data_IF_031978433475
#
_entry.id   IF_031978433475
#
_cell.length_a   1.000
_cell.length_b   1.000
_cell.length_c   1.000
_cell.angle_alpha   90.00
_cell.angle_beta   90.00
_cell.angle_gamma   90.00
#
_symmetry.space_group_name_H-M   'P 1'
#
loop_
_entity.id
_entity.type
_entity.pdbx_description
1 polymer ?
#
# COMPACT_ATOMS: atom_id res chain seq x y z
N UNK A 1 43.81 -1.42 56.27
CA UNK A 1 43.14 -0.01 56.61
C UNK A 1 42.88 0.10 55.11
N UNK A 2 42.32 0.23 53.76
CA UNK A 2 42.96 1.03 52.60
C UNK A 2 41.52 1.22 52.46
N UNK A 3 40.94 2.32 51.72
CA UNK A 3 39.75 2.64 51.57
C UNK A 3 39.15 2.31 50.22
N UNK A 4 37.97 1.36 49.96
CA UNK A 4 37.12 1.50 48.48
C UNK A 4 36.69 2.70 48.25
N UNK A 5 37.03 2.94 47.11
CA UNK A 5 36.81 3.78 46.23
C UNK A 5 35.63 3.43 45.22
N UNK A 6 34.26 3.40 45.33
CA UNK A 6 33.48 3.01 44.36
C UNK A 6 33.01 4.32 43.46
N UNK A 7 33.70 4.65 42.43
CA UNK A 7 33.49 5.03 41.33
C UNK A 7 31.96 4.90 40.54
N UNK A 8 30.87 5.50 40.15
CA UNK A 8 29.65 5.07 39.54
C UNK A 8 29.84 5.90 37.78
N UNK A 9 30.04 4.81 37.09
CA UNK A 9 29.86 5.61 35.63
C UNK A 9 28.35 5.26 35.34
N UNK A 10 27.13 6.41 36.02
CA UNK A 10 25.96 6.37 35.60
C UNK A 10 25.52 7.28 34.22
N UNK A 11 26.82 8.32 34.46
CA UNK A 11 25.97 9.80 33.60
C UNK A 11 26.42 10.19 32.00
N UNK A 12 27.26 9.12 31.87
CA UNK A 12 27.96 8.96 30.31
C UNK A 12 26.61 8.81 29.23
N UNK A 13 26.47 8.00 29.37
CA UNK A 13 25.58 7.21 28.20
C UNK A 13 24.31 7.62 27.97
N UNK A 14 23.12 8.65 29.07
CA UNK A 14 22.10 9.52 28.35
C UNK A 14 22.18 10.19 27.25
N UNK A 15 23.54 11.16 27.44
CA UNK A 15 23.74 12.55 26.91
C UNK A 15 24.21 11.86 25.32
N UNK A 16 24.63 10.95 24.77
CA UNK A 16 24.87 10.67 23.04
C UNK A 16 23.92 9.68 22.99
N UNK A 17 23.16 9.41 23.59
CA UNK A 17 21.70 8.93 23.01
C UNK A 17 20.55 9.72 22.42
N UNK A 18 20.28 11.25 23.37
CA UNK A 18 19.66 12.35 22.63
C UNK A 18 20.01 12.83 21.47
N UNK A 19 21.50 12.95 21.69
CA UNK A 19 22.17 13.70 20.34
C UNK A 19 22.12 12.82 19.35
N UNK A 20 21.67 11.83 18.90
CA UNK A 20 21.49 10.79 18.17
C UNK A 20 20.14 10.52 17.87
N UNK A 21 19.15 10.74 18.42
CA UNK A 21 17.62 10.90 18.81
C UNK A 21 17.12 12.46 17.87
N UNK A 22 18.04 13.34 18.00
CA UNK A 22 18.17 14.89 17.68
C UNK A 22 18.53 14.84 15.90
N UNK A 23 19.48 14.11 15.79
CA UNK A 23 20.42 14.30 14.94
C UNK A 23 19.28 13.44 13.38
N UNK A 24 19.08 12.23 13.89
CA UNK A 24 17.79 11.66 12.89
C UNK A 24 16.87 12.38 12.89
N UNK A 25 16.02 13.28 13.37
CA UNK A 25 14.66 13.86 12.74
C UNK A 25 14.78 15.14 11.80
N UNK A 26 16.62 15.09 11.67
CA UNK A 26 16.67 17.00 10.73
C UNK A 26 16.88 16.34 9.49
N UNK A 27 16.45 15.24 8.99
CA UNK A 27 16.92 14.81 7.61
C UNK A 27 15.31 14.39 6.91
N UNK A 28 14.80 15.61 6.68
CA UNK A 28 13.64 16.11 6.33
C UNK A 28 13.31 17.80 6.25
N UNK A 29 14.39 17.65 4.69
CA UNK A 29 13.94 19.29 4.30
C UNK A 29 15.27 19.23 3.05
N UNK A 30 15.36 18.19 1.60
CA UNK A 30 15.16 18.89 0.37
C UNK A 30 15.37 18.16 -0.75
N UNK A 31 14.46 17.23 -1.25
CA UNK A 31 14.51 16.69 -2.61
C UNK A 31 14.76 18.25 -2.86
N UNK A 32 16.05 18.04 -4.45
CA UNK A 32 16.00 19.36 -5.45
C UNK A 32 14.70 19.32 -6.32
N UNK A 33 14.34 20.27 -6.31
CA UNK A 33 13.46 20.45 -8.05
C UNK A 33 14.14 20.54 -8.85
N UNK A 34 14.02 20.03 -10.00
CA UNK A 34 15.23 20.05 -11.12
C UNK A 34 14.13 21.07 -11.76
N UNK A 35 14.90 22.09 -12.26
CA UNK A 35 14.62 22.91 -13.49
C UNK A 35 13.61 22.42 -14.71
N UNK A 36 12.59 22.05 -14.69
CA UNK A 36 12.26 21.51 -16.11
C UNK A 36 12.28 22.85 -16.86
N UNK A 37 12.98 22.88 -17.92
CA UNK A 37 13.53 23.45 -19.38
C UNK A 37 12.03 24.10 -20.37
N UNK A 38 11.42 24.80 -20.71
CA UNK A 38 11.00 25.05 -21.52
C UNK A 38 11.27 25.05 -23.11
N UNK A 39 10.68 23.61 -23.11
CA UNK A 39 10.46 23.12 -24.50
C UNK A 39 9.86 24.20 -25.54
N UNK A 40 10.75 24.81 -26.50
CA UNK A 40 10.66 25.48 -27.13
C UNK A 40 9.83 25.14 -28.57
N UNK A 41 8.73 25.90 -29.65
CA UNK A 41 8.40 25.11 -30.46
C UNK A 41 9.19 24.89 -31.30
N UNK A 42 9.50 23.40 -31.81
CA UNK A 42 10.20 23.12 -32.83
C UNK A 42 9.12 23.62 -34.25
N UNK A 43 9.82 23.82 -35.40
CA UNK A 43 9.31 24.28 -36.53
C UNK A 43 8.38 22.90 -37.22
N UNK A 44 7.00 22.84 -37.22
CA UNK A 44 6.85 21.32 -37.91
C UNK A 44 6.67 21.75 -39.26
N UNK A 45 7.16 20.95 -39.86
CA UNK A 45 7.43 20.09 -41.36
C UNK A 45 5.82 19.93 -41.99
N UNK A 46 5.69 20.62 -42.85
CA UNK A 46 4.31 20.10 -43.77
C UNK A 46 4.24 18.58 -43.94
N UNK A 47 3.65 17.80 -43.30
CA UNK A 47 2.96 16.78 -43.98
C UNK A 47 2.02 16.72 -44.65
N UNK A 48 1.82 16.78 -46.09
CA UNK A 48 0.44 16.44 -47.04
C UNK A 48 0.24 15.41 -46.31
N UNK A 49 -1.47 15.42 -46.69
CA UNK A 49 -2.48 14.76 -46.44
C UNK A 49 -2.35 13.29 -47.15
N UNK A 50 -2.15 12.30 -46.75
CA UNK A 50 -2.27 11.29 -47.55
C UNK A 50 -3.54 10.76 -47.53
N UNK A 51 -4.12 10.21 -48.70
CA UNK A 51 -6.09 9.89 -49.16
C UNK A 51 -6.12 8.82 -47.78
N UNK A 52 -7.48 9.46 -47.00
CA UNK A 52 -7.96 8.00 -46.18
C UNK A 52 -8.30 6.99 -46.84
N UNK A 53 -7.10 6.04 -46.33
CA UNK A 53 -8.54 4.69 -46.58
C UNK A 53 -8.70 4.04 -45.52
N UNK A 54 -10.34 4.58 -45.58
CA UNK A 54 -10.97 3.91 -44.48
C UNK A 54 -10.88 2.21 -44.35
N UNK A 55 -9.91 1.96 -43.27
CA UNK A 55 -10.25 0.65 -42.91
C UNK A 55 -11.29 0.59 -41.82
N UNK A 56 -11.85 -0.31 -42.11
CA UNK A 56 -12.97 -0.83 -40.97
C UNK A 56 -12.43 -0.79 -39.75
N UNK A 57 -13.10 -0.20 -38.89
CA UNK A 57 -12.81 0.05 -37.64
C UNK A 57 -12.83 -1.78 -36.92
N UNK A 58 -12.00 -2.30 -36.11
CA UNK A 58 -11.83 -3.66 -35.28
C UNK A 58 -12.89 -3.68 -34.89
N UNK A 59 -14.74 -4.30 -34.79
CA UNK A 59 -15.56 -4.62 -33.58
C UNK A 59 -14.58 -4.20 -32.19
N UNK A 60 -15.74 -3.69 -31.65
CA UNK A 60 -15.45 -3.77 -30.16
C UNK A 60 -15.59 -5.12 -29.79
N UNK A 61 -14.30 -5.31 -29.28
CA UNK A 61 -14.48 -6.53 -28.55
C UNK A 61 -14.87 -6.47 -27.31
N UNK A 62 -16.15 -6.81 -27.56
CA UNK A 62 -16.92 -7.25 -26.26
C UNK A 62 -15.82 -7.75 -25.40
N UNK A 63 -15.23 -7.05 -24.22
CA UNK A 63 -14.30 -7.47 -23.13
C UNK A 63 -15.91 -8.79 -22.41
N UNK A 64 -15.59 -9.44 -22.19
CA UNK A 64 -16.10 -10.41 -21.16
C UNK A 64 -16.60 -9.72 -20.14
N UNK A 65 -17.87 -9.18 -19.68
CA UNK A 65 -18.13 -8.98 -18.23
C UNK A 65 -17.48 -9.69 -16.94
N UNK A 66 -16.94 -9.07 -16.27
CA UNK A 66 -16.49 -9.94 -15.11
C UNK A 66 -17.51 -10.55 -14.99
N UNK A 67 -17.33 -12.27 -14.12
CA UNK A 67 -17.42 -12.98 -13.84
C UNK A 67 -18.48 -12.19 -13.07
N UNK A 68 -20.07 -11.90 -12.37
CA UNK A 68 -20.92 -11.63 -11.74
C UNK A 68 -20.05 -12.69 -10.39
N UNK A 69 -19.52 -11.96 -9.97
CA UNK A 69 -19.08 -12.46 -8.17
C UNK A 69 -20.20 -13.78 -7.81
N UNK A 70 -20.26 -14.98 -7.76
CA UNK A 70 -21.31 -15.62 -7.17
C UNK A 70 -21.01 -16.09 -5.62
N UNK A 71 -20.96 -14.44 -5.36
CA UNK A 71 -20.42 -14.72 -3.60
C UNK A 71 -22.14 -15.13 -2.99
N UNK A 72 -21.94 -15.89 -1.65
CA UNK A 72 -22.88 -15.64 -0.87
C UNK A 72 -23.78 -13.86 -1.18
N UNK A 73 -24.65 -14.20 -1.30
CA UNK A 73 -25.55 -12.39 -1.03
C UNK A 73 -25.32 -12.20 0.56
N UNK A 74 -24.82 -11.08 0.90
CA UNK A 74 -24.81 -10.50 2.39
C UNK A 74 -26.28 -10.84 2.95
N UNK A 75 -26.33 -11.43 4.04
CA UNK A 75 -27.48 -12.05 4.72
C UNK A 75 -28.09 -10.48 5.20
N UNK A 76 -29.27 -10.15 4.64
CA UNK A 76 -30.11 -8.88 4.86
C UNK A 76 -29.70 -8.19 6.59
N UNK A 77 -29.54 -9.47 7.48
CA UNK A 77 -29.52 -8.56 8.54
C UNK A 77 -28.06 -8.10 9.10
N UNK A 78 -27.14 -8.46 8.07
CA UNK A 78 -26.04 -7.65 8.22
C UNK A 78 -25.53 -6.12 7.55
N UNK A 79 -26.79 -5.64 6.99
CA UNK A 79 -27.06 -4.92 5.77
C UNK A 79 -27.24 -3.80 6.79
N UNK A 80 -25.97 -2.44 6.25
CA UNK A 80 -26.15 -1.27 7.04
C UNK A 80 -26.00 -0.93 8.45
N UNK A 81 -25.19 -2.22 8.60
CA UNK A 81 -24.89 -2.54 10.40
C UNK A 81 -23.14 -2.29 10.14
N UNK A 82 -22.85 -1.29 10.72
CA UNK A 82 -21.41 -1.10 10.64
C UNK A 82 -20.59 -2.28 12.11
N UNK A 83 -20.08 -3.17 11.61
CA UNK A 83 -19.77 -4.44 12.75
C UNK A 83 -18.36 -4.58 13.43
N UNK A 84 -18.21 -3.60 14.78
CA UNK A 84 -17.26 -3.61 15.40
C UNK A 84 -17.10 -4.58 15.95
N UNK A 85 -17.86 -5.65 16.13
CA UNK A 85 -17.81 -6.82 17.34
C UNK A 85 -18.44 -8.02 16.52
N UNK A 86 -18.13 -9.09 16.74
CA UNK A 86 -18.71 -10.54 16.52
C UNK A 86 -19.97 -11.06 17.41
N UNK A 87 -21.29 -11.03 17.35
CA UNK A 87 -22.22 -11.75 18.00
C UNK A 87 -22.19 -12.92 18.67
N UNK A 88 -21.32 -13.50 19.49
CA UNK A 88 -20.96 -14.21 19.84
C UNK A 88 -20.27 -14.61 21.13
N UNK A 89 -20.21 -15.28 22.47
CA UNK A 89 -19.47 -14.98 23.49
C UNK A 89 -18.21 -15.83 23.64
N UNK A 90 -17.85 -16.06 22.54
CA UNK A 90 -16.55 -17.17 22.38
C UNK A 90 -15.54 -16.49 22.03
N UNK A 91 -14.40 -16.60 22.67
CA UNK A 91 -13.30 -15.42 23.14
C UNK A 91 -12.78 -15.70 21.21
N UNK A 92 -13.70 -15.02 20.28
CA UNK A 92 -12.82 -15.40 18.84
C UNK A 92 -12.39 -13.90 18.24
N UNK A 93 -11.54 -14.09 17.09
CA UNK A 93 -11.52 -12.56 16.25
C UNK A 93 -11.59 -13.13 14.84
N UNK A 94 -12.14 -11.98 14.42
CA UNK A 94 -11.64 -12.29 13.03
C UNK A 94 -11.13 -11.56 12.02
N UNK A 95 -9.87 -12.10 11.23
CA UNK A 95 -8.83 -11.38 11.17
C UNK A 95 -9.32 -10.49 9.13
N UNK A 96 -9.30 -8.96 9.03
CA UNK A 96 -9.27 -8.39 7.77
C UNK A 96 -8.44 -7.84 7.63
N UNK A 97 -7.58 -7.67 6.01
CA UNK A 97 -6.90 -6.66 5.68
C UNK A 97 -7.86 -6.20 4.80
N UNK A 98 -7.61 -4.77 4.72
CA UNK A 98 -7.57 -3.56 3.12
C UNK A 98 -6.22 -3.57 2.19
N UNK A 99 -6.50 -3.74 1.34
CA UNK A 99 -5.18 -3.33 0.02
C UNK A 99 -5.90 -2.36 -0.80
N UNK A 100 -5.37 -1.12 -0.85
CA UNK A 100 -5.08 -0.40 -1.94
C UNK A 100 -3.74 0.26 -1.97
N UNK A 101 -3.04 -0.07 -1.75
CA UNK A 101 -1.75 0.59 -0.98
C UNK A 101 -0.37 -0.20 -2.06
N UNK A 102 0.95 -0.59 -1.42
CA UNK A 102 1.92 -1.47 -1.77
C UNK A 102 1.29 -2.78 -1.79
N UNK A 103 2.04 -3.64 -2.05
CA UNK A 103 1.85 -5.27 -1.72
C UNK A 103 3.28 -6.08 -1.64
N UNK A 104 4.53 -4.99 -0.57
CA UNK A 104 5.26 -5.89 -0.20
C UNK A 104 5.22 -6.57 1.00
N UNK A 105 3.53 -6.38 1.82
CA UNK A 105 2.96 -6.78 2.82
C UNK A 105 2.55 -8.29 2.92
N UNK A 106 2.21 -8.52 1.37
CA UNK A 106 1.02 -9.45 1.55
C UNK A 106 2.04 -10.50 1.61
N UNK A 107 3.02 -11.01 0.90
CA UNK A 107 3.89 -12.82 0.69
C UNK A 107 4.02 -12.75 2.49
N UNK A 108 4.61 -11.59 3.50
CA UNK A 108 5.04 -12.74 4.79
C UNK A 108 3.59 -12.79 5.77
N UNK A 109 2.37 -11.82 5.10
CA UNK A 109 1.30 -12.26 5.79
C UNK A 109 0.32 -13.32 5.41
N UNK A 110 0.24 -13.73 4.34
CA UNK A 110 -0.35 -14.95 4.25
C UNK A 110 0.36 -16.28 4.42
N UNK A 111 2.39 -16.36 4.34
CA UNK A 111 2.98 -17.07 5.20
C UNK A 111 2.63 -17.23 6.11
N UNK A 112 2.30 -16.28 7.53
CA UNK A 112 1.89 -16.86 8.67
C UNK A 112 0.79 -16.90 8.58
N UNK A 113 -0.38 -16.89 7.59
CA UNK A 113 -1.71 -17.50 8.03
C UNK A 113 -2.02 -18.84 7.34
N UNK A 114 -1.39 -18.85 6.21
CA UNK A 114 -0.90 -20.56 5.55
C UNK A 114 -0.19 -21.17 7.07
N UNK A 115 1.32 -20.97 7.74
CA UNK A 115 1.83 -21.83 8.73
C UNK A 115 0.85 -22.22 10.02
N UNK A 116 -0.26 -20.87 10.06
CA UNK A 116 -0.79 -21.21 11.58
C UNK A 116 -2.44 -21.58 11.49
N UNK A 117 -2.80 -21.80 9.94
CA UNK A 117 -4.14 -22.62 9.59
C UNK A 117 -5.46 -21.45 9.89
N UNK A 118 -4.59 -19.78 9.80
CA UNK A 118 -5.74 -18.88 10.46
C UNK A 118 -6.52 -18.05 9.08
N UNK A 119 -7.76 -18.61 8.68
CA UNK A 119 -8.44 -17.97 7.89
C UNK A 119 -8.50 -16.23 7.98
N UNK A 120 -8.48 -15.50 6.96
CA UNK A 120 -8.65 -14.28 7.17
C UNK A 120 -9.49 -13.96 5.64
N UNK A 121 -9.83 -12.52 5.84
CA UNK A 121 -10.46 -11.64 4.23
C UNK A 121 -9.99 -10.83 4.28
N UNK A 122 -9.34 -10.29 2.68
CA UNK A 122 -8.82 -9.34 2.11
C UNK A 122 -9.81 -8.38 1.16
N UNK A 123 -9.98 -6.82 1.78
CA UNK A 123 -10.57 -6.22 0.85
C UNK A 123 -9.65 -5.59 -0.17
N UNK A 124 -9.52 -5.48 -1.37
CA UNK A 124 -9.15 -4.96 -2.18
C UNK A 124 -9.72 -4.35 -3.24
N UNK A 125 -9.15 -3.05 -3.30
CA UNK A 125 -9.38 -2.05 -4.87
C UNK A 125 -8.83 -2.77 -5.70
N UNK A 126 -10.26 -2.44 -6.82
CA UNK A 126 -10.09 -2.48 -8.00
C UNK A 126 -8.72 -2.31 -8.95
N UNK A 127 -8.31 -1.44 -8.44
CA UNK A 127 -6.85 -0.81 -8.98
C UNK A 127 -5.96 -1.46 -8.53
N UNK A 128 -5.40 -1.90 -6.95
CA UNK A 128 -4.91 -2.39 -7.02
C UNK A 128 -4.27 -4.14 -7.38
N UNK A 129 -5.47 -4.79 -7.53
CA UNK A 129 -6.13 -6.04 -8.47
C UNK A 129 -5.49 -5.90 -9.53
N UNK A 130 -5.64 -4.73 -10.13
CA UNK A 130 -4.81 -4.64 -11.57
C UNK A 130 -3.09 -4.44 -11.77
N UNK A 131 -2.67 -3.69 -10.54
CA UNK A 131 -1.51 -3.37 -10.60
C UNK A 131 -0.69 -4.76 -9.69
N UNK A 132 -1.39 -5.66 -8.94
CA UNK A 132 -0.53 -6.84 -8.12
C UNK A 132 -1.91 -7.77 -8.51
N UNK A 133 -1.49 -8.41 -9.33
CA UNK A 133 -2.51 -9.64 -9.72
C UNK A 133 -1.94 -11.13 -9.42
#
# INVERSE_FOLDING_TARGET
MRPRILRSPAHTSTIFGLAILLALLSVACSVPRTPVDPVGPSPGSPSTPAPVATSPAPDPVAHPAPPVASGPAVPTVLVGAEWTALPTTENVVALTFDAGADANGVPPILEILETNGVPATFFLTGEWTEQYP
#
